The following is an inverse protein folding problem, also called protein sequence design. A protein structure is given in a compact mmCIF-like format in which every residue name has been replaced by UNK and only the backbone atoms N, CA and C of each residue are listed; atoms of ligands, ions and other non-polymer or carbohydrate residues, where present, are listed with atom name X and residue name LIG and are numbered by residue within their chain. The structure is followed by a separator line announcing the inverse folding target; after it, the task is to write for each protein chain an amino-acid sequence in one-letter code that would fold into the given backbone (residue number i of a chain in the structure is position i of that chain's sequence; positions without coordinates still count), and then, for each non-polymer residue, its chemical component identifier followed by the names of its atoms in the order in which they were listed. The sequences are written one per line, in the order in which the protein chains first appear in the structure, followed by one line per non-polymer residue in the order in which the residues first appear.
data_IF_105724732121
#
_entry.id   IF_105724732121
#
_cell.length_a   1.000
_cell.length_b   1.000
_cell.length_c   1.000
_cell.angle_alpha   90.00
_cell.angle_beta   90.00
_cell.angle_gamma   90.00
#
_symmetry.space_group_name_H-M   'P 1'
#
loop_
_entity.id
_entity.type
_entity.pdbx_description
1 polymer ?
#
# COMPACT_ATOMS: atom_id res chain seq x y z
N UNK A 1 26.59 25.78 -59.34
CA UNK A 1 27.18 25.89 -58.22
C UNK A 1 27.65 25.18 -57.08
N UNK A 2 28.52 24.23 -56.58
CA UNK A 2 28.36 23.35 -55.50
C UNK A 2 28.26 24.62 -54.15
N UNK A 3 27.76 23.82 -52.80
CA UNK A 3 27.95 24.42 -51.47
C UNK A 3 26.91 23.86 -51.06
N UNK A 4 26.60 23.17 -49.56
CA UNK A 4 27.80 22.12 -49.32
C UNK A 4 26.70 21.64 -47.42
N UNK A 5 27.07 20.66 -47.59
CA UNK A 5 26.72 19.94 -46.42
C UNK A 5 25.92 20.59 -44.83
N UNK A 6 25.21 20.64 -44.50
CA UNK A 6 25.23 19.37 -42.49
C UNK A 6 23.78 19.78 -42.30
N UNK A 7 23.72 18.88 -41.45
CA UNK A 7 22.35 18.55 -40.68
C UNK A 7 23.12 18.98 -39.15
N UNK A 8 22.68 19.75 -38.52
CA UNK A 8 23.41 19.78 -37.20
C UNK A 8 22.22 20.15 -35.85
N UNK A 9 22.74 18.42 -35.25
CA UNK A 9 22.47 17.89 -34.03
C UNK A 9 20.92 19.05 -33.23
N UNK A 10 20.55 17.43 -32.67
CA UNK A 10 20.40 17.12 -31.60
C UNK A 10 20.65 17.75 -30.25
N UNK A 11 19.40 17.05 -29.27
CA UNK A 11 19.40 17.78 -27.83
C UNK A 11 18.21 18.60 -28.02
N UNK A 12 16.88 18.25 -27.65
CA UNK A 12 17.33 17.82 -25.94
C UNK A 12 15.85 17.32 -25.39
N UNK A 13 15.20 16.09 -25.46
CA UNK A 13 15.00 14.99 -24.74
C UNK A 13 15.21 15.53 -23.46
N UNK A 14 14.15 16.13 -23.01
CA UNK A 14 13.46 16.59 -21.34
C UNK A 14 13.32 15.26 -20.59
N UNK A 15 14.67 14.41 -20.66
CA UNK A 15 14.73 12.76 -19.68
C UNK A 15 14.15 13.72 -18.30
N UNK A 16 12.61 13.06 -18.23
CA UNK A 16 11.85 12.75 -16.24
C UNK A 16 13.30 12.36 -15.86
N UNK A 17 13.92 12.74 -14.78
CA UNK A 17 14.38 11.90 -13.64
C UNK A 17 13.46 10.77 -13.40
N UNK A 18 13.84 9.53 -13.48
CA UNK A 18 12.81 8.87 -12.97
C UNK A 18 12.49 8.52 -11.33
N UNK A 19 11.44 8.71 -10.63
CA UNK A 19 10.88 8.73 -9.35
C UNK A 19 12.63 7.58 -8.87
N UNK A 20 13.02 8.27 -8.32
CA UNK A 20 14.07 7.44 -7.61
C UNK A 20 13.30 6.93 -6.33
N UNK A 21 13.56 5.06 -6.81
CA UNK A 21 12.93 4.38 -5.48
C UNK A 21 13.35 4.49 -4.22
N UNK A 22 12.44 4.88 -3.40
CA UNK A 22 12.81 5.36 -1.91
C UNK A 22 13.24 3.93 -1.41
N UNK A 23 14.72 4.21 -1.11
CA UNK A 23 15.63 3.19 -0.50
C UNK A 23 15.03 3.31 1.30
N UNK A 24 14.06 2.12 1.40
CA UNK A 24 13.70 1.64 2.82
C UNK A 24 14.92 1.30 3.19
N UNK A 25 15.81 2.30 3.88
CA UNK A 25 16.56 1.74 5.21
C UNK A 25 16.19 0.70 5.64
N UNK A 26 16.93 -0.76 5.56
CA UNK A 26 16.76 -1.77 6.53
C UNK A 26 17.15 -1.46 7.71
N UNK A 27 16.14 -1.12 8.44
CA UNK A 27 16.35 -1.17 10.26
C UNK A 27 17.07 -2.15 10.82
N UNK A 28 17.30 -2.47 11.80
CA UNK A 28 17.84 -4.02 12.49
C UNK A 28 16.99 -5.25 12.19
N UNK A 29 17.74 -6.08 12.21
CA UNK A 29 16.66 -7.33 12.48
C UNK A 29 16.12 -7.88 13.97
N UNK A 30 15.04 -7.27 14.50
CA UNK A 30 15.00 -7.32 15.77
C UNK A 30 13.55 -6.84 16.17
N UNK A 31 12.86 -5.79 16.02
CA UNK A 31 12.18 -5.39 15.82
C UNK A 31 11.13 -5.07 14.68
N UNK A 32 10.19 -5.95 14.12
CA UNK A 32 9.29 -6.17 13.32
C UNK A 32 8.26 -5.15 13.91
N UNK A 33 8.13 -4.11 13.67
CA UNK A 33 7.09 -3.02 14.33
C UNK A 33 5.61 -3.97 13.64
N UNK A 34 5.20 -4.78 14.85
CA UNK A 34 3.63 -4.64 14.41
C UNK A 34 2.87 -3.85 14.85
N UNK A 35 2.35 -3.39 13.89
CA UNK A 35 1.29 -2.10 14.05
C UNK A 35 0.20 -2.71 14.88
N UNK A 36 -0.07 -3.97 14.51
CA UNK A 36 -0.92 -4.94 15.62
C UNK A 36 -0.71 -5.35 17.08
N UNK A 37 -1.06 -5.05 18.15
CA UNK A 37 -0.46 -5.51 18.80
C UNK A 37 -0.47 -6.84 19.69
N UNK A 38 -2.01 -7.61 19.34
CA UNK A 38 -1.88 -9.12 18.89
C UNK A 38 -1.30 -10.02 17.73
N UNK A 39 -0.45 -9.24 16.96
CA UNK A 39 -0.18 -10.26 15.92
C UNK A 39 0.61 -11.29 16.08
N UNK A 40 0.65 -11.64 16.95
CA UNK A 40 1.26 -13.17 17.36
C UNK A 40 0.62 -14.01 17.45
N UNK A 41 -0.77 -14.22 18.44
CA UNK A 41 -1.52 -14.55 18.72
C UNK A 41 -2.22 -14.83 17.25
N UNK A 42 -2.37 -14.15 15.97
CA UNK A 42 -3.49 -14.03 14.85
C UNK A 42 -2.26 -15.06 14.14
N UNK A 43 -1.21 -14.65 13.94
CA UNK A 43 -0.15 -15.53 13.54
C UNK A 43 -0.31 -17.02 13.57
N UNK A 44 -0.18 -17.37 14.44
CA UNK A 44 -0.46 -18.49 15.10
C UNK A 44 -1.93 -19.43 15.03
N UNK A 45 -3.12 -18.56 15.06
CA UNK A 45 -3.98 -19.03 14.50
C UNK A 45 -4.65 -18.73 13.29
N UNK A 46 -3.92 -17.77 12.67
CA UNK A 46 -4.13 -17.93 11.19
C UNK A 46 -2.77 -18.39 10.34
N UNK A 47 -1.59 -19.49 11.51
CA UNK A 47 -0.89 -19.87 10.05
C UNK A 47 -1.20 -20.37 8.18
N UNK A 48 -0.49 -19.75 7.79
CA UNK A 48 -0.25 -20.12 6.37
C UNK A 48 -0.83 -22.13 6.13
N UNK A 49 -1.92 -22.38 5.89
CA UNK A 49 -1.67 -23.45 5.15
C UNK A 49 -0.40 -24.22 4.65
N UNK A 50 0.12 -25.36 4.52
CA UNK A 50 1.44 -25.53 4.15
C UNK A 50 0.73 -25.84 2.36
N UNK A 51 0.78 -24.67 1.31
CA UNK A 51 0.33 -24.67 0.25
C UNK A 51 1.05 -24.01 -1.01
N UNK A 52 1.88 -24.82 -1.16
CA UNK A 52 2.47 -24.55 -3.19
C UNK A 52 3.43 -23.56 -2.86
N UNK A 53 3.85 -22.23 -2.08
CA UNK A 53 5.31 -21.58 -2.32
C UNK A 53 6.14 -21.94 -1.41
N UNK A 54 7.12 -21.80 -1.61
CA UNK A 54 7.95 -22.07 -0.49
C UNK A 54 7.87 -20.66 0.46
N UNK A 55 7.86 -21.18 1.81
CA UNK A 55 7.56 -20.27 2.74
C UNK A 55 8.92 -19.45 2.64
N UNK A 56 8.81 -17.87 3.03
CA UNK A 56 9.72 -16.95 2.91
C UNK A 56 10.55 -17.54 3.86
N UNK A 57 11.96 -17.76 3.54
CA UNK A 57 12.85 -18.55 4.05
C UNK A 57 13.27 -17.58 5.54
N UNK A 58 12.61 -17.95 6.89
CA UNK A 58 12.90 -18.30 8.21
C UNK A 58 12.41 -16.92 8.62
N UNK A 59 11.46 -16.33 8.18
CA UNK A 59 10.56 -15.15 9.70
C UNK A 59 9.07 -15.31 9.25
N UNK A 60 8.26 -14.98 10.51
CA UNK A 60 7.06 -14.86 10.49
C UNK A 60 6.30 -14.07 9.88
N UNK A 61 5.10 -14.04 9.27
CA UNK A 61 4.64 -12.77 8.49
C UNK A 61 4.71 -11.49 8.51
N UNK A 62 5.04 -10.50 7.70
CA UNK A 62 4.42 -9.60 7.58
C UNK A 62 3.54 -8.89 8.09
N UNK A 63 2.86 -7.72 8.39
CA UNK A 63 1.41 -7.49 8.84
C UNK A 63 0.92 -7.54 7.85
N UNK A 64 0.87 -7.21 6.72
CA UNK A 64 0.52 -6.82 5.61
C UNK A 64 -0.05 -8.51 4.80
N UNK A 65 1.30 -9.37 5.05
CA UNK A 65 0.73 -11.10 4.80
C UNK A 65 0.24 -11.32 5.68
N UNK A 66 -0.08 -11.47 6.77
CA UNK A 66 -0.71 -11.67 7.62
C UNK A 66 -2.57 -11.15 7.58
N UNK A 67 -2.75 -10.02 7.01
CA UNK A 67 -4.27 -9.48 7.18
C UNK A 67 -4.53 -9.97 5.69
N UNK A 68 -3.69 -10.43 4.95
CA UNK A 68 -3.70 -11.15 3.50
C UNK A 68 -4.35 -12.33 3.39
N UNK A 69 -3.41 -13.32 4.07
CA UNK A 69 -3.96 -14.23 5.01
C UNK A 69 -5.09 -14.71 5.77
N UNK A 70 -5.71 -13.41 6.58
CA UNK A 70 -6.79 -13.69 7.08
C UNK A 70 -7.84 -13.50 6.66
N UNK A 71 -7.52 -12.43 5.50
CA UNK A 71 -9.06 -11.70 4.36
C UNK A 71 -9.42 -13.35 3.60
N UNK A 72 -8.06 -14.30 2.93
CA UNK A 72 -8.93 -14.98 2.48
C UNK A 72 -9.26 -16.15 3.30
N UNK A 73 -9.08 -16.21 4.66
CA UNK A 73 -9.76 -17.20 5.29
C UNK A 73 -11.08 -16.85 6.25
N UNK A 74 -11.34 -15.31 6.45
CA UNK A 74 -12.22 -15.10 6.90
C UNK A 74 -13.28 -13.84 6.79
N UNK A 75 -12.67 -13.48 5.29
CA UNK A 75 -13.31 -12.04 4.73
C UNK A 75 -13.29 -10.82 5.60
N UNK A 76 -13.99 -10.05 5.82
CA UNK A 76 -14.01 -8.83 6.52
C UNK A 76 -14.28 -9.22 7.77
N UNK A 77 -14.62 -10.33 8.57
CA UNK A 77 -14.85 -10.74 9.73
C UNK A 77 -13.46 -10.47 10.80
N UNK A 78 -12.04 -10.52 9.57
CA UNK A 78 -10.79 -10.01 10.12
C UNK A 78 -11.07 -8.63 11.01
N UNK A 79 -11.62 -7.99 10.59
CA UNK A 79 -11.66 -6.57 11.81
C UNK A 79 -11.91 -6.46 12.69
N UNK A 80 -12.98 -7.36 13.05
CA UNK A 80 -13.09 -7.80 14.63
C UNK A 80 -12.29 -8.64 15.43
N UNK A 81 -11.18 -8.86 15.15
CA UNK A 81 -9.95 -9.30 15.52
C UNK A 81 -8.60 -8.92 15.83
N UNK A 82 -8.46 -7.71 14.42
CA UNK A 82 -7.51 -6.97 15.09
C UNK A 82 -7.58 -6.05 15.76
N UNK A 83 -5.99 -5.80 16.74
CA UNK A 83 -5.74 -5.13 17.52
C UNK A 83 -4.91 -4.26 17.64
N UNK A 84 -5.01 -2.93 17.97
CA UNK A 84 -3.50 -2.05 17.90
C UNK A 84 -3.97 -0.93 16.89
N UNK A 85 -2.80 -0.35 16.68
CA UNK A 85 -3.10 0.75 15.74
C UNK A 85 -2.42 0.44 13.83
N UNK A 86 -3.82 0.93 13.23
CA UNK A 86 -3.22 0.31 11.77
C UNK A 86 -4.57 0.85 11.05
N UNK A 87 -3.53 0.82 9.82
CA UNK A 87 -4.54 1.72 8.79
C UNK A 87 -3.66 0.58 7.23
N UNK A 88 -5.02 -0.29 6.47
CA UNK A 88 -4.40 -0.62 5.23
C UNK A 88 -5.47 -1.14 4.74
N UNK A 89 -5.05 -1.14 3.14
CA UNK A 89 -5.80 -1.49 1.90
C UNK A 89 -5.86 -2.67 1.25
N UNK A 90 -6.64 -3.26 1.09
CA UNK A 90 -6.63 -4.75 0.15
C UNK A 90 -7.40 -4.42 -1.14
N UNK A 91 -6.81 -4.61 -1.94
CA UNK A 91 -7.24 -4.89 -3.10
C UNK A 91 -8.01 -6.25 -3.46
N UNK A 92 -8.72 -6.95 -3.84
CA UNK A 92 -9.47 -8.58 -3.85
C UNK A 92 -9.36 -8.61 -5.52
N UNK A 93 -8.60 -9.05 -6.41
CA UNK A 93 -8.77 -8.80 -7.77
C UNK A 93 -9.68 -9.75 -8.14
N UNK A 94 -10.21 -11.05 -8.22
CA UNK A 94 -11.21 -11.70 -7.99
C UNK A 94 -12.86 -11.11 -8.16
N UNK A 95 -12.91 -10.17 -7.56
CA UNK A 95 -14.30 -9.65 -7.61
C UNK A 95 -14.02 -8.06 -7.29
N UNK A 96 -13.16 -7.92 -7.97
CA UNK A 96 -13.14 -6.31 -8.25
C UNK A 96 -13.10 -4.91 -6.68
N UNK A 97 -13.14 -5.61 -5.85
CA UNK A 97 -13.20 -5.11 -4.34
C UNK A 97 -11.97 -4.44 -3.64
N UNK A 98 -12.22 -3.20 -2.99
CA UNK A 98 -11.32 -2.10 -2.29
C UNK A 98 -11.86 -3.11 -0.70
N UNK A 99 -10.91 -3.43 0.19
CA UNK A 99 -11.37 -2.88 1.33
C UNK A 99 -10.41 -2.28 1.79
N UNK A 100 -10.82 -1.21 2.26
CA UNK A 100 -10.08 0.15 3.04
C UNK A 100 -10.58 0.30 4.55
N UNK A 101 -8.94 0.13 5.79
CA UNK A 101 -9.78 0.07 7.12
C UNK A 101 -8.98 0.25 8.15
N UNK A 102 -8.80 1.31 8.81
CA UNK A 102 -8.62 2.20 9.93
C UNK A 102 -8.61 1.41 11.35
N UNK A 103 -7.63 1.33 12.31
CA UNK A 103 -8.08 1.34 13.78
C UNK A 103 -9.28 2.06 14.47
N UNK A 104 -10.13 1.50 15.42
CA UNK A 104 -10.97 2.04 15.59
C UNK A 104 -10.84 3.57 17.00
N UNK A 105 -9.73 3.98 17.21
CA UNK A 105 -9.19 4.55 18.01
C UNK A 105 -8.82 5.89 17.21
N UNK A 106 -8.69 5.54 15.88
CA UNK A 106 -8.17 7.00 15.01
C UNK A 106 -6.67 7.42 15.21
N UNK A 107 -6.02 6.56 15.20
CA UNK A 107 -4.40 6.57 15.48
C UNK A 107 -3.71 6.90 14.35
N UNK A 108 -4.31 5.76 13.11
CA UNK A 108 -3.76 5.88 11.80
C UNK A 108 -4.02 6.67 10.82
N UNK A 109 -4.95 7.42 10.33
CA UNK A 109 -5.36 8.07 9.53
C UNK A 109 -5.01 7.54 8.12
N UNK A 110 -6.57 7.55 7.83
CA UNK A 110 -7.05 7.08 5.91
C UNK A 110 -7.80 8.04 5.76
N UNK A 111 -7.24 8.40 4.14
CA UNK A 111 -8.17 9.40 3.92
C UNK A 111 -8.85 8.55 2.25
N UNK A 112 -9.77 9.13 1.49
CA UNK A 112 -10.39 8.67 0.47
C UNK A 112 -11.13 10.13 -0.55
N UNK A 113 -11.09 10.28 -1.61
CA UNK A 113 -10.87 11.22 -2.65
C UNK A 113 -10.92 10.36 -4.09
N UNK A 114 -11.42 11.13 -4.97
CA UNK A 114 -12.19 11.17 -6.31
C UNK A 114 -10.69 11.36 -6.93
N UNK A 115 -9.96 11.02 -7.78
CA UNK A 115 -9.61 11.36 -8.81
C UNK A 115 -9.81 11.88 -9.84
N UNK A 116 -9.16 13.49 -10.26
CA UNK A 116 -9.79 14.21 -11.24
C UNK A 116 -10.67 13.64 -12.60
N UNK A 117 -10.25 13.77 -13.79
CA UNK A 117 -10.97 13.62 -15.21
C UNK A 117 -11.72 12.05 -14.84
N UNK A 118 -10.65 10.84 -14.35
CA UNK A 118 -11.18 9.62 -13.96
C UNK A 118 -12.36 9.08 -13.20
N UNK A 119 -12.78 9.42 -11.59
CA UNK A 119 -13.20 9.38 -10.89
C UNK A 119 -12.58 8.80 -10.48
N UNK A 120 -11.34 8.06 -10.20
CA UNK A 120 -11.14 7.05 -9.79
C UNK A 120 -11.19 6.94 -7.96
N UNK A 121 -11.25 6.11 -7.16
CA UNK A 121 -11.07 6.01 -6.12
C UNK A 121 -9.76 6.53 -5.97
N UNK A 122 -9.37 7.12 -4.92
CA UNK A 122 -7.93 7.10 -4.55
C UNK A 122 -7.94 7.22 -2.91
N UNK A 123 -6.38 6.37 -1.90
CA UNK A 123 -6.74 5.96 -0.83
C UNK A 123 -5.31 6.52 -0.37
N UNK A 124 -5.26 7.24 0.78
CA UNK A 124 -3.93 7.82 1.10
C UNK A 124 -4.17 8.41 2.50
N UNK A 125 -3.06 7.51 3.69
CA UNK A 125 -2.56 8.15 4.68
C UNK A 125 -2.35 9.90 4.84
N UNK A 126 -1.93 10.60 3.88
CA UNK A 126 -1.18 11.33 3.53
C UNK A 126 -2.85 12.23 3.04
N UNK A 127 -3.22 13.09 3.59
CA UNK A 127 -4.54 14.08 2.97
C UNK A 127 -3.75 15.52 1.87
N UNK A 128 -2.40 15.97 2.31
CA UNK A 128 -1.66 16.77 1.76
C UNK A 128 -1.16 16.21 0.03
N UNK A 129 -1.44 14.68 0.43
CA UNK A 129 -0.53 14.18 -1.34
C UNK A 129 -1.69 14.35 -2.09
N UNK A 130 -3.20 13.90 -1.36
CA UNK A 130 -4.54 14.14 -2.25
C UNK A 130 -4.80 15.45 -3.11
N UNK A 131 -4.54 16.35 -1.70
CA UNK A 131 -4.91 17.63 -2.12
C UNK A 131 -3.57 17.99 -3.43
N UNK A 132 -2.45 17.79 -3.59
CA UNK A 132 -1.69 18.43 -4.29
C UNK A 132 -2.05 17.42 -5.31
N UNK A 133 -2.29 16.16 -5.49
CA UNK A 133 -2.42 15.58 -6.55
C UNK A 133 -3.90 15.97 -7.21
N UNK A 134 -4.48 17.12 -6.87
CA UNK A 134 -6.18 17.56 -7.50
C UNK A 134 -7.12 16.82 -7.04
N UNK A 135 -6.97 15.62 -6.28
CA UNK A 135 -8.07 14.84 -5.85
C UNK A 135 -9.42 15.96 -5.68
N UNK A 136 -10.52 15.02 -5.99
CA UNK A 136 -11.37 16.17 -5.12
C UNK A 136 -12.52 15.17 -4.16
N UNK A 137 -13.34 15.72 -3.51
CA UNK A 137 -14.02 14.89 -2.24
C UNK A 137 -13.34 14.23 -1.17
N UNK A 138 -12.46 14.84 -0.92
CA UNK A 138 -11.30 14.44 0.33
C UNK A 138 -12.06 14.09 1.72
N UNK A 139 -12.39 13.21 1.93
CA UNK A 139 -13.03 12.69 3.11
C UNK A 139 -12.09 11.90 4.00
N UNK A 140 -12.14 11.84 4.93
CA UNK A 140 -11.77 11.01 6.52
C UNK A 140 -12.43 10.17 6.48
N UNK A 141 -11.84 8.03 6.42
CA UNK A 141 -12.18 7.36 6.48
C UNK A 141 -13.16 7.28 8.31
N UNK A 142 -14.00 7.17 8.42
CA UNK A 142 -14.46 7.16 9.78
C UNK A 142 -14.40 5.22 10.44
N UNK A 143 -13.75 5.72 11.23
CA UNK A 143 -13.60 4.13 12.86
C UNK A 143 -14.73 3.47 12.63
#
# INVERSE_FOLDING_TARGET
MRSREKPAELSSRHRRPAPQAATHSAGPPGKRFSCLSNATALAEAFAPLPERQPSPPGGALSGAELIAHMYAKVGVELLGLLRGAFTFVLYESKTSRVLAARDGAGGCPLWQARGGASGSLVLSCARGLLEAAGCGEVVELMP
#
